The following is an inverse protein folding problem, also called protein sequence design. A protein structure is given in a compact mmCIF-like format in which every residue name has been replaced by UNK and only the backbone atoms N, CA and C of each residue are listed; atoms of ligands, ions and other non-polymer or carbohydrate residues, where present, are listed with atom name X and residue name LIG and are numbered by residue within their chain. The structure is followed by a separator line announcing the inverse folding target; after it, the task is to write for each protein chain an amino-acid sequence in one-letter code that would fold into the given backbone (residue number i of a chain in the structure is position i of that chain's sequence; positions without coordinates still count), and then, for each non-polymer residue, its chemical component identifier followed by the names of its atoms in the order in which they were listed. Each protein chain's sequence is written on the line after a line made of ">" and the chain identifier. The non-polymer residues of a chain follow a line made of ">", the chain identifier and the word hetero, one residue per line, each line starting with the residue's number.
data_IF_324505854930
#
_entry.id   IF_324505854930
#
_cell.length_a   1.000
_cell.length_b   1.000
_cell.length_c   1.000
_cell.angle_alpha   90.00
_cell.angle_beta   90.00
_cell.angle_gamma   90.00
#
_symmetry.space_group_name_H-M   'P 1'
#
loop_
_entity.id
_entity.type
_entity.pdbx_description
1 polymer ?
#
# COMPACT_ATOMS: atom_id res chain seq x y z
N UNK A 1 12.71 1.99 13.85
CA UNK A 1 12.30 0.77 14.49
C UNK A 1 11.21 -0.29 13.08
N UNK A 2 10.78 0.21 12.41
CA UNK A 2 10.31 -0.49 11.03
C UNK A 2 11.32 -1.11 10.17
N UNK A 3 11.97 -0.71 9.94
CA UNK A 3 13.26 -1.16 9.21
C UNK A 3 14.18 -2.75 9.87
N UNK A 4 13.74 -2.61 11.02
CA UNK A 4 14.59 -3.70 11.76
C UNK A 4 14.04 -4.45 12.07
N UNK A 5 12.32 -4.38 11.78
CA UNK A 5 10.93 -5.59 11.54
C UNK A 5 11.40 -6.26 10.41
N UNK A 6 11.63 -5.13 9.61
CA UNK A 6 11.24 -5.94 7.97
C UNK A 6 12.53 -6.56 7.59
N UNK A 7 13.61 -5.76 7.73
CA UNK A 7 14.92 -7.07 8.15
C UNK A 7 14.67 -8.73 8.84
N UNK A 8 14.35 -8.39 9.91
CA UNK A 8 14.39 -9.68 10.84
C UNK A 8 13.59 -10.46 10.02
N UNK A 9 12.15 -10.06 9.57
CA UNK A 9 11.28 -10.61 9.11
C UNK A 9 11.88 -11.67 7.57
N UNK A 10 12.39 -10.82 6.79
CA UNK A 10 12.90 -11.31 5.65
C UNK A 10 13.80 -12.14 5.48
N UNK A 11 15.00 -12.05 6.79
CA UNK A 11 16.23 -12.79 7.19
C UNK A 11 15.82 -14.75 7.67
N UNK A 12 14.39 -14.34 8.50
CA UNK A 12 14.01 -15.54 8.94
C UNK A 12 12.66 -16.19 7.70
N UNK A 13 12.48 -15.83 6.04
CA UNK A 13 12.18 -16.22 5.55
C UNK A 13 10.75 -15.23 5.17
N UNK A 14 9.90 -15.17 6.16
CA UNK A 14 8.99 -14.40 5.91
C UNK A 14 8.45 -13.32 4.86
N UNK A 15 7.50 -13.08 4.74
CA UNK A 15 6.38 -12.26 3.75
C UNK A 15 6.29 -10.64 4.10
N UNK A 16 6.88 -9.67 4.10
CA UNK A 16 6.32 -8.64 4.56
C UNK A 16 5.47 -7.99 4.04
N UNK A 17 4.20 -7.38 4.54
CA UNK A 17 3.23 -5.92 4.10
C UNK A 17 3.96 -4.67 4.85
N UNK A 18 4.61 -3.74 3.81
CA UNK A 18 5.51 -2.76 4.44
C UNK A 18 4.16 -1.52 4.17
N UNK A 19 3.36 -1.28 5.52
CA UNK A 19 2.17 -0.18 5.49
C UNK A 19 2.63 1.22 5.56
N UNK A 20 2.58 1.98 4.29
CA UNK A 20 2.85 3.73 4.44
C UNK A 20 1.71 4.31 4.38
N UNK A 21 1.66 5.79 4.56
CA UNK A 21 0.38 6.35 4.80
C UNK A 21 0.55 7.91 4.97
N UNK A 22 0.11 9.25 5.27
CA UNK A 22 0.26 10.21 5.80
C UNK A 22 -1.03 10.42 6.70
N UNK A 23 -1.06 11.32 7.64
CA UNK A 23 -2.10 12.04 8.50
C UNK A 23 -2.63 12.66 7.69
N UNK A 24 -4.39 13.41 8.19
CA UNK A 24 -4.96 14.26 7.58
C UNK A 24 -4.29 15.43 7.73
N UNK A 25 -3.62 16.17 8.56
CA UNK A 25 -2.99 17.09 8.24
C UNK A 25 -1.83 17.36 7.09
N UNK A 26 -1.06 15.95 7.14
CA UNK A 26 -0.08 16.16 6.22
C UNK A 26 -0.46 15.99 4.36
N UNK A 27 -1.48 15.30 4.56
CA UNK A 27 -2.56 15.45 3.16
C UNK A 27 -3.11 17.15 2.85
N UNK A 28 -3.40 17.34 4.31
CA UNK A 28 -4.07 19.05 4.02
C UNK A 28 -2.95 19.75 3.24
N UNK A 29 -2.03 19.59 3.59
CA UNK A 29 -0.57 20.46 3.53
C UNK A 29 0.11 20.36 2.26
N UNK A 30 -0.27 19.21 1.43
CA UNK A 30 0.19 18.86 0.00
C UNK A 30 1.31 17.68 0.31
N UNK A 31 1.86 16.97 1.10
CA UNK A 31 2.67 16.56 1.95
C UNK A 31 2.79 14.62 1.33
N UNK A 32 1.30 14.18 1.15
CA UNK A 32 1.32 13.18 0.96
C UNK A 32 1.96 12.32 0.38
N UNK A 33 2.44 13.04 -0.77
CA UNK A 33 3.62 12.16 -1.80
C UNK A 33 5.19 12.00 -1.20
N UNK A 34 5.54 12.95 -0.67
CA UNK A 34 6.64 13.31 0.30
C UNK A 34 6.98 12.41 1.53
N UNK A 35 5.68 12.49 2.33
CA UNK A 35 4.88 11.35 3.65
C UNK A 35 6.02 9.49 3.36
N UNK A 36 4.91 9.22 2.08
CA UNK A 36 4.53 8.36 1.69
C UNK A 36 6.05 7.41 0.65
N UNK A 37 6.97 8.56 0.19
CA UNK A 37 7.94 8.30 -0.16
C UNK A 37 9.14 8.33 0.73
N UNK A 38 9.46 8.93 1.84
CA UNK A 38 10.07 8.95 3.13
C UNK A 38 9.75 7.44 3.79
N UNK A 39 8.76 7.08 3.69
CA UNK A 39 8.14 6.16 4.38
C UNK A 39 8.86 4.26 3.74
N UNK A 40 8.95 4.87 2.61
CA UNK A 40 8.83 3.61 1.58
C UNK A 40 10.66 2.88 1.55
N UNK A 41 11.44 4.84 1.58
CA UNK A 41 12.50 4.08 1.03
C UNK A 41 13.49 3.78 2.67
N UNK A 42 12.50 5.02 3.90
CA UNK A 42 13.03 4.18 5.29
C UNK A 42 12.76 2.78 5.44
N UNK A 43 11.72 2.35 5.16
CA UNK A 43 10.75 0.81 5.16
C UNK A 43 11.77 -0.17 4.73
N UNK A 44 12.41 0.33 3.57
CA UNK A 44 13.11 -0.49 2.25
C UNK A 44 14.85 -0.38 2.69
N UNK A 45 15.33 0.39 4.02
CA UNK A 45 16.72 0.40 3.53
C UNK A 45 17.55 -1.11 3.74
N UNK A 46 18.36 -0.78 3.04
CA UNK A 46 19.51 -2.89 2.84
C UNK A 46 18.65 -3.54 1.98
N UNK A 47 17.38 -3.46 2.28
CA UNK A 47 16.49 -4.58 1.56
C UNK A 47 17.19 -4.97 -0.10
N UNK A 48 17.46 -6.04 -0.07
CA UNK A 48 18.26 -6.06 -1.96
C UNK A 48 16.95 -6.45 -2.69
N UNK A 49 17.65 -6.16 -3.96
CA UNK A 49 16.14 -6.57 -5.27
C UNK A 49 15.97 -7.99 -4.91
N UNK A 50 16.51 -9.07 -4.41
CA UNK A 50 16.27 -10.15 -4.46
C UNK A 50 15.28 -10.21 -2.81
N UNK A 51 15.50 -9.69 -2.07
CA UNK A 51 14.58 -9.62 -0.97
C UNK A 51 13.50 -8.64 -1.24
N UNK A 52 13.49 -7.82 -2.18
CA UNK A 52 11.81 -7.34 -2.31
C UNK A 52 10.95 -8.37 -2.99
N UNK A 53 10.63 -9.10 -3.54
CA UNK A 53 10.63 -9.70 -4.21
C UNK A 53 9.70 -10.46 -3.22
N UNK A 54 9.86 -10.51 -1.57
CA UNK A 54 8.68 -10.93 -0.91
C UNK A 54 8.23 -9.72 0.44
N UNK A 55 8.57 -8.60 -0.29
CA UNK A 55 7.70 -7.76 0.16
C UNK A 55 6.32 -6.69 -0.64
N UNK A 56 5.63 -7.03 -0.37
CA UNK A 56 4.42 -5.99 -0.81
C UNK A 56 4.38 -4.57 0.29
N UNK A 57 3.38 -3.28 -0.80
CA UNK A 57 3.31 -2.35 -0.24
C UNK A 57 2.02 -1.86 -0.05
N UNK A 58 1.66 -1.44 1.85
CA UNK A 58 0.55 -1.39 1.71
C UNK A 58 0.22 0.39 1.94
N UNK A 59 -0.28 1.19 0.91
CA UNK A 59 -0.84 2.62 1.07
C UNK A 59 -2.03 2.32 2.00
N UNK A 60 -2.11 2.86 3.16
CA UNK A 60 -3.15 3.01 4.35
C UNK A 60 -3.23 4.77 4.51
N UNK A 61 -3.65 5.30 3.74
CA UNK A 61 -4.04 6.83 4.27
C UNK A 61 -4.78 6.98 5.66
N UNK A 62 -4.30 7.26 6.69
CA UNK A 62 -4.52 6.82 8.36
C UNK A 62 -6.03 7.80 8.33
N UNK A 63 -6.21 9.02 7.92
CA UNK A 63 -7.44 9.45 7.77
C UNK A 63 -8.96 8.48 7.11
N UNK A 64 -8.43 7.65 6.04
CA UNK A 64 -9.25 6.64 6.14
C UNK A 64 -9.65 5.56 6.60
N UNK A 65 -8.97 5.20 7.80
CA UNK A 65 -8.87 3.72 8.39
C UNK A 65 -9.62 4.16 9.44
N UNK A 66 -10.85 2.91 9.25
CA UNK A 66 -12.16 2.99 9.68
C UNK A 66 -12.95 4.70 10.28
N UNK A 67 -12.68 5.51 9.51
CA UNK A 67 -13.67 6.14 9.42
C UNK A 67 -14.75 6.55 8.79
N UNK A 68 -15.03 5.73 7.99
CA UNK A 68 -15.77 6.00 7.27
C UNK A 68 -15.99 6.64 5.80
N UNK A 69 -14.86 7.38 5.54
CA UNK A 69 -14.15 8.41 4.72
C UNK A 69 -13.08 6.75 4.47
N UNK A 70 -13.36 7.27 2.43
CA UNK A 70 -12.42 6.34 1.25
C UNK A 70 -11.59 7.70 0.87
N UNK A 71 -10.51 7.15 0.31
CA UNK A 71 -9.79 8.45 -0.61
C UNK A 71 -10.44 8.10 -2.11
N UNK A 72 -10.59 9.19 -3.24
CA UNK A 72 -11.18 8.90 -4.18
C UNK A 72 -10.01 7.97 -4.76
N UNK A 73 -10.63 6.90 -5.87
CA UNK A 73 -10.03 6.09 -6.92
C UNK A 73 -9.07 6.63 -6.94
N UNK A 74 -9.32 7.76 -8.40
CA UNK A 74 -7.86 8.95 -8.40
C UNK A 74 -7.17 8.80 -7.04
N UNK A 75 -7.19 9.54 -6.39
CA UNK A 75 -6.51 10.18 -5.26
C UNK A 75 -5.64 9.02 -4.52
N UNK A 76 -6.34 7.32 -4.74
CA UNK A 76 -5.40 6.56 -4.42
C UNK A 76 -4.25 6.21 -5.08
N UNK A 77 -5.30 6.24 -6.66
CA UNK A 77 -3.66 5.74 -8.01
C UNK A 77 -2.92 6.42 -7.52
N UNK A 78 -3.54 7.90 -7.99
CA UNK A 78 -2.21 9.28 -7.62
C UNK A 78 -1.12 8.60 -6.61
N UNK A 79 -1.57 8.29 -5.31
CA UNK A 79 -0.12 8.15 -4.67
C UNK A 79 0.53 6.80 -4.62
N UNK A 80 -0.37 5.21 -4.95
CA UNK A 80 0.49 4.38 -5.74
C UNK A 80 1.12 4.36 -6.78
N UNK A 81 1.23 4.92 -7.52
CA UNK A 81 1.90 5.78 -8.87
C UNK A 81 3.55 6.04 -8.26
N UNK A 82 3.06 7.32 -7.56
CA UNK A 82 4.23 8.06 -6.82
C UNK A 82 5.29 6.90 -6.14
N UNK A 83 4.57 5.79 -4.82
CA UNK A 83 5.23 4.73 -4.37
C UNK A 83 5.95 4.05 -5.45
N UNK A 84 5.15 3.63 -6.64
CA UNK A 84 5.74 2.72 -7.82
C UNK A 84 7.00 3.62 -8.36
N UNK A 85 6.87 4.96 -8.36
CA UNK A 85 8.45 5.78 -9.31
C UNK A 85 9.37 5.70 -8.12
N UNK A 86 8.97 5.70 -6.98
CA UNK A 86 10.11 5.30 -5.58
C UNK A 86 10.80 3.89 -6.06
N UNK A 87 10.01 3.35 -6.18
CA UNK A 87 10.62 1.83 -6.46
C UNK A 87 11.68 2.05 -7.31
N UNK A 88 11.09 2.66 -8.46
CA UNK A 88 11.90 2.59 -9.89
C UNK A 88 13.01 2.93 -9.63
N UNK A 89 13.16 4.63 -8.65
CA UNK A 89 14.21 4.92 -8.67
C UNK A 89 15.30 4.03 -7.93
N UNK A 90 14.67 3.13 -6.70
CA UNK A 90 15.54 2.05 -5.73
C UNK A 90 15.64 1.03 -6.29
N UNK A 91 14.53 0.49 -7.22
CA UNK A 91 15.62 -1.02 -7.75
C UNK A 91 15.42 -1.36 -8.76
N UNK A 92 15.01 0.23 -10.06
CA UNK A 92 14.63 -0.06 -11.17
C UNK A 92 13.00 -0.23 -11.40
N UNK A 93 13.47 -0.08 -12.85
CA UNK A 93 11.64 -0.29 -13.72
C UNK A 93 11.19 -1.59 -12.93
N UNK A 94 12.30 -2.25 -13.76
CA UNK A 94 11.34 -4.40 -13.71
C UNK A 94 11.32 -4.63 -11.96
N UNK A 95 11.53 -3.79 -10.94
CA UNK A 95 11.05 -4.04 -9.87
C UNK A 95 9.88 -3.44 -9.71
N UNK A 96 9.64 -2.39 -10.05
CA UNK A 96 8.44 -1.03 -9.86
C UNK A 96 7.55 -1.77 -10.60
N UNK A 97 7.77 -2.72 -11.66
CA UNK A 97 6.60 -3.59 -12.45
C UNK A 97 5.70 -4.47 -11.71
N UNK A 98 6.85 -4.98 -11.07
CA UNK A 98 6.68 -6.18 -10.29
C UNK A 98 6.21 -6.12 -8.89
N UNK A 99 6.43 -5.03 -8.25
CA UNK A 99 6.23 -5.01 -6.39
C UNK A 99 4.61 -4.62 -6.72
N UNK A 100 3.80 -5.58 -5.70
CA UNK A 100 2.09 -5.49 -5.56
C UNK A 100 2.49 -4.21 -4.20
N UNK A 101 1.27 -3.26 -4.58
CA UNK A 101 0.81 -1.90 -3.68
C UNK A 101 -0.32 -1.95 -3.99
N UNK A 102 -1.09 -2.19 -2.60
CA UNK A 102 -2.62 -2.39 -2.13
C UNK A 102 -2.92 -1.15 -1.25
N UNK A 103 -4.03 -0.92 -1.77
CA UNK A 103 -4.97 0.13 -0.68
C UNK A 103 -5.68 -0.66 0.57
N UNK A 104 -5.35 0.48 1.52
CA UNK A 104 -5.93 -0.26 2.77
C UNK A 104 -6.93 0.85 3.45
N UNK A 105 -7.69 1.94 2.56
CA UNK A 105 -8.17 2.75 3.33
C UNK A 105 -9.47 3.01 3.01
N UNK A 106 -10.36 1.92 4.53
CA UNK A 106 -11.90 1.62 4.26
C UNK A 106 -12.41 1.05 2.30
N UNK A 107 -11.46 0.02 2.27
CA UNK A 107 -12.04 -0.92 1.08
C UNK A 107 -13.11 -1.56 1.38
N UNK A 108 -14.59 -1.61 0.34
CA UNK A 108 -15.63 -2.24 0.83
C UNK A 108 -15.96 -2.66 -0.57
N UNK A 109 -16.74 -3.67 -0.79
CA UNK A 109 -17.84 -4.30 -1.71
C UNK A 109 -18.31 -3.64 -2.89
N UNK A 110 -18.84 -2.11 -2.01
CA UNK A 110 -19.33 -1.09 -3.31
C UNK A 110 -18.14 -0.05 -3.83
N UNK A 111 -16.84 -0.31 -3.36
CA UNK A 111 -15.99 0.93 -3.96
C UNK A 111 -14.77 -0.11 -4.76
N UNK A 112 -14.53 -1.78 -4.29
CA UNK A 112 -13.14 -2.60 -4.45
C UNK A 112 -13.25 -1.91 -5.86
N UNK A 113 -14.13 -2.68 -6.80
CA UNK A 113 -13.94 -2.39 -8.18
C UNK A 113 -13.84 -1.31 -8.77
N UNK A 114 -14.13 -0.15 -8.26
CA UNK A 114 -13.84 0.83 -8.83
C UNK A 114 -12.10 1.23 -8.69
N UNK A 115 -11.63 0.52 -7.38
CA UNK A 115 -9.90 0.96 -6.73
C UNK A 115 -9.59 -0.22 -7.73
N UNK A 116 -9.68 -1.35 -7.52
CA UNK A 116 -9.19 -2.19 -8.65
C UNK A 116 -9.27 -2.23 -9.73
N UNK A 117 -9.84 -1.38 -10.89
CA UNK A 117 -10.01 -0.66 -12.29
C UNK A 117 -8.79 0.21 -12.54
N UNK A 118 -7.96 0.75 -11.02
CA UNK A 118 -6.92 1.73 -11.23
C UNK A 118 -5.53 0.69 -11.31
N UNK A 119 -4.88 1.55 -12.59
CA UNK A 119 -3.70 0.94 -12.77
C UNK A 119 -2.67 0.39 -12.42
N UNK A 120 -2.42 1.50 -10.90
CA UNK A 120 -1.38 1.18 -9.95
C UNK A 120 -2.23 0.30 -8.56
N UNK A 121 -3.34 0.04 -8.39
CA UNK A 121 -3.83 -0.41 -7.04
C UNK A 121 -3.60 -2.35 -7.43
N UNK A 122 -2.59 -2.75 -6.94
CA UNK A 122 -2.69 -4.45 -7.24
C UNK A 122 -3.77 -5.28 -5.72
N UNK A 123 -4.40 -4.65 -5.54
CA UNK A 123 -5.07 -5.24 -4.33
C UNK A 123 -5.70 -4.20 -3.19
N UNK A 124 -6.03 -5.45 -2.24
CA UNK A 124 -6.47 -4.32 -0.82
C UNK A 124 -5.90 -4.68 0.31
N UNK A 125 -5.85 -4.25 1.53
CA UNK A 125 -5.32 -4.70 3.26
C UNK A 125 -6.63 -3.95 3.19
N UNK A 126 -7.71 -5.40 3.93
CA UNK A 126 -8.52 -5.22 4.45
C UNK A 126 -8.89 -5.35 5.45
N UNK A 127 -9.35 -4.25 6.56
CA UNK A 127 -9.49 -4.28 7.74
C UNK A 127 -10.80 -4.68 8.04
N UNK A 128 -12.12 -3.73 8.67
CA UNK A 128 -13.54 -4.06 9.19
C UNK A 128 -14.17 -4.75 8.15
N UNK A 129 -13.80 -4.82 6.84
CA UNK A 129 -14.45 -5.59 6.07
C UNK A 129 -14.45 -6.66 5.93
N UNK A 130 -13.30 -7.35 6.16
CA UNK A 130 -13.10 -8.72 6.75
C UNK A 130 -13.24 -9.26 7.94
N UNK A 131 -13.77 -8.73 8.01
CA UNK A 131 -14.32 -9.46 9.71
C UNK A 131 -15.56 -10.49 9.61
N UNK A 132 -16.38 -10.48 8.26
CA UNK A 132 -17.44 -11.14 8.10
C UNK A 132 -17.43 -11.42 7.03
N UNK A 133 -17.26 -12.97 6.79
CA UNK A 133 -17.50 -13.56 5.13
C UNK A 133 -18.74 -13.21 3.88
N UNK A 134 -19.65 -12.58 4.72
CA UNK A 134 -20.58 -11.77 3.74
C UNK A 134 -19.94 -10.26 3.18
N UNK A 135 -19.15 -9.87 3.78
CA UNK A 135 -18.75 -8.42 3.59
C UNK A 135 -17.01 -8.76 2.72
N UNK A 136 -16.74 -9.59 3.05
CA UNK A 136 -14.69 -10.01 2.54
C UNK A 136 -15.39 -10.72 1.08
N UNK A 137 -16.32 -11.52 1.31
CA UNK A 137 -16.05 -12.71 0.03
C UNK A 137 -16.10 -11.78 -1.46
N UNK A 138 -17.32 -10.55 -1.36
CA UNK A 138 -17.75 -9.60 -2.71
C UNK A 138 -16.54 -8.76 -3.11
N UNK A 139 -15.31 -8.71 -1.74
CA UNK A 139 -13.90 -7.91 -2.27
C UNK A 139 -13.05 -8.59 -2.56
N UNK A 140 -13.05 -10.33 -2.02
CA UNK A 140 -12.33 -11.15 -2.41
C UNK A 140 -11.94 -11.50 -3.76
N UNK A 141 -13.20 -11.57 -4.12
CA UNK A 141 -13.66 -12.22 -5.46
C UNK A 141 -14.02 -11.38 -6.36
N UNK A 142 -13.56 -9.85 -5.96
CA UNK A 142 -14.02 -8.84 -7.46
C UNK A 142 -13.30 -8.99 -8.40
N UNK A 143 -13.60 -8.69 -9.35
CA UNK A 143 -12.69 -9.03 -11.12
C UNK A 143 -12.84 -7.87 -11.42
#
# INVERSE_FOLDING_TARGET
>A
MIIKKVRLALQHGLEVILCVGELLEEREAGHAEAVCASQTEKGLEGVSAQELARVTIAYEPVWAIGTGKTATPEDADAIHAHIRSVIADLYGKAAADAIVIQYGGSMKAENAKALLAKENIDGGLIGGAALKAETFAPIALCE
#
